data_IF_384075442768
#
_entry.id   IF_384075442768
#
_cell.length_a   1.000
_cell.length_b   1.000
_cell.length_c   1.000
_cell.angle_alpha   90.00
_cell.angle_beta   90.00
_cell.angle_gamma   90.00
#
_symmetry.space_group_name_H-M   'P 1'
#
loop_
_entity.id
_entity.type
_entity.pdbx_description
1 polymer ?
#
# COMPACT_ATOMS: atom_id res chain seq x y z
N UNK A 1 -52.46 33.40 -12.72
CA UNK A 1 -51.63 32.95 -13.29
C UNK A 1 -49.99 33.39 -12.72
N UNK A 2 -50.49 34.03 -11.14
CA UNK A 2 -49.05 34.72 -10.74
C UNK A 2 -48.40 32.89 -9.79
N UNK A 3 -49.12 32.49 -9.51
CA UNK A 3 -48.46 31.03 -9.08
C UNK A 3 -47.99 30.42 -9.71
N UNK A 4 -48.01 29.97 -10.69
CA UNK A 4 -47.30 28.90 -12.06
C UNK A 4 -45.99 29.73 -12.42
N UNK A 5 -45.76 30.64 -12.56
CA UNK A 5 -44.54 31.66 -12.62
C UNK A 5 -44.01 31.34 -11.66
N UNK A 6 -44.23 31.96 -10.52
CA UNK A 6 -43.18 31.88 -9.50
C UNK A 6 -42.52 30.29 -9.18
N UNK A 7 -43.39 28.72 -9.54
CA UNK A 7 -42.57 27.70 -9.45
C UNK A 7 -41.65 27.19 -10.40
N UNK A 8 -42.18 28.49 -11.27
CA UNK A 8 -40.97 27.67 -12.71
C UNK A 8 -40.02 28.77 -12.36
N UNK A 9 -39.82 29.81 -11.85
CA UNK A 9 -38.79 30.71 -11.39
C UNK A 9 -37.88 30.03 -10.15
N UNK A 10 -38.87 29.48 -9.28
CA UNK A 10 -37.76 28.42 -7.86
C UNK A 10 -37.49 27.08 -8.32
N UNK A 11 -37.92 26.19 -9.74
CA UNK A 11 -37.45 25.30 -10.13
C UNK A 11 -35.99 25.66 -10.75
N UNK A 12 -36.21 26.83 -11.68
CA UNK A 12 -34.53 27.10 -12.30
C UNK A 12 -34.05 27.55 -11.20
N UNK A 13 -34.31 28.30 -9.67
CA UNK A 13 -33.51 28.88 -9.22
C UNK A 13 -32.66 27.35 -8.53
N UNK A 14 -33.50 26.42 -7.70
CA UNK A 14 -32.74 24.81 -7.71
C UNK A 14 -32.04 24.32 -8.32
N UNK A 15 -32.27 24.41 -10.10
CA UNK A 15 -30.94 23.77 -11.00
C UNK A 15 -29.99 24.68 -10.51
N UNK A 16 -29.96 25.87 -10.84
CA UNK A 16 -28.57 26.63 -10.08
C UNK A 16 -27.76 26.32 -9.78
N UNK A 17 -28.70 26.30 -7.91
CA UNK A 17 -27.96 25.89 -6.94
C UNK A 17 -27.32 24.77 -6.62
N UNK A 18 -28.05 23.65 -7.66
CA UNK A 18 -27.54 22.47 -7.55
C UNK A 18 -26.22 22.20 -8.33
N UNK A 19 -26.47 23.01 -9.63
CA UNK A 19 -24.95 22.87 -10.72
C UNK A 19 -23.88 23.55 -10.14
N UNK A 20 -24.28 24.43 -9.42
CA UNK A 20 -23.05 25.56 -8.55
C UNK A 20 -22.37 24.80 -7.65
N UNK A 21 -23.62 23.76 -6.97
CA UNK A 21 -22.87 22.62 -5.75
C UNK A 21 -21.99 21.82 -6.06
N UNK A 22 -22.79 21.02 -7.44
CA UNK A 22 -22.32 19.90 -7.76
C UNK A 22 -21.11 20.21 -8.90
N UNK A 23 -20.78 21.47 -9.52
CA UNK A 23 -19.24 21.48 -10.63
C UNK A 23 -18.38 21.60 -9.73
N UNK A 24 -17.88 22.43 -8.35
CA UNK A 24 -17.26 22.04 -7.53
C UNK A 24 -16.35 20.67 -7.17
N UNK A 25 -17.74 19.89 -6.96
CA UNK A 25 -17.62 18.38 -6.69
C UNK A 25 -16.91 17.27 -7.69
N UNK A 26 -17.66 17.84 -8.69
CA UNK A 26 -17.08 17.00 -10.23
C UNK A 26 -16.01 17.54 -10.22
N UNK A 27 -15.40 18.76 -10.36
CA UNK A 27 -13.98 18.94 -10.78
C UNK A 27 -13.02 18.83 -9.77
N UNK A 28 -13.40 18.77 -8.04
CA UNK A 28 -12.61 17.93 -7.63
C UNK A 28 -12.28 16.87 -7.94
N UNK A 29 -13.51 15.90 -8.32
CA UNK A 29 -13.25 14.13 -8.59
C UNK A 29 -12.42 14.47 -9.86
N UNK A 30 -12.88 14.87 -10.60
CA UNK A 30 -12.01 14.91 -11.91
C UNK A 30 -10.63 15.24 -12.32
N UNK A 31 -10.11 16.41 -11.37
CA UNK A 31 -8.79 16.79 -11.33
C UNK A 31 -7.78 15.55 -10.44
N UNK A 32 -8.76 15.83 -9.68
CA UNK A 32 -7.77 14.60 -8.27
C UNK A 32 -7.85 12.94 -8.63
N UNK A 33 -8.27 13.03 -10.05
CA UNK A 33 -7.79 11.65 -11.02
C UNK A 33 -8.51 10.25 -9.91
N UNK A 34 -8.48 9.07 -10.74
CA UNK A 34 -8.94 8.03 -10.33
C UNK A 34 -7.92 7.42 -9.04
N UNK A 35 -6.76 8.30 -8.77
CA UNK A 35 -6.18 8.05 -7.64
C UNK A 35 -6.14 8.42 -6.50
N UNK A 36 -7.13 9.86 -6.25
CA UNK A 36 -7.06 10.48 -4.92
C UNK A 36 -7.91 9.43 -3.92
N UNK A 37 -8.46 8.87 -4.37
CA UNK A 37 -9.68 7.92 -3.48
C UNK A 37 -9.04 6.68 -2.78
N UNK A 38 -8.16 6.40 -3.97
CA UNK A 38 -7.36 5.27 -3.47
C UNK A 38 -6.10 5.48 -2.04
N UNK A 39 -5.82 6.37 -1.88
CA UNK A 39 -4.61 6.82 -0.65
C UNK A 39 -4.73 6.16 1.00
N UNK A 40 -6.08 6.05 1.16
CA UNK A 40 -6.11 5.96 2.60
C UNK A 40 -6.20 4.36 3.04
N UNK A 41 -5.99 3.41 1.96
CA UNK A 41 -6.65 1.77 1.72
C UNK A 41 -5.68 0.72 1.53
N UNK A 42 -4.52 1.59 0.40
CA UNK A 42 -3.16 0.24 0.27
C UNK A 42 -2.73 -0.51 1.36
N UNK A 43 -2.56 0.57 2.41
CA UNK A 43 -2.21 -0.12 3.85
C UNK A 43 -2.58 -1.71 4.00
N UNK A 44 -3.95 -1.34 4.06
CA UNK A 44 -4.74 -2.71 4.79
C UNK A 44 -4.64 -3.70 3.63
N UNK A 45 -4.17 -3.61 2.54
CA UNK A 45 -4.07 -4.73 1.01
C UNK A 45 -3.38 -5.85 1.73
N UNK A 46 -3.95 -7.07 2.11
CA UNK A 46 -3.29 -8.14 2.36
C UNK A 46 -2.84 -9.12 1.41
N UNK A 47 -1.78 -9.41 1.40
CA UNK A 47 -0.96 -10.06 -0.19
C UNK A 47 -0.43 -11.08 0.11
N UNK A 48 -0.28 -12.30 -0.64
CA UNK A 48 0.17 -13.81 -0.37
C UNK A 48 1.74 -14.29 -0.64
N UNK A 49 2.35 -14.07 0.61
CA UNK A 49 4.14 -13.95 0.38
C UNK A 49 4.67 -15.57 0.58
N UNK A 50 5.54 -15.90 -0.14
CA UNK A 50 6.33 -17.20 0.56
C UNK A 50 6.45 -17.44 1.46
N UNK A 51 6.57 -17.93 2.30
CA UNK A 51 6.67 -18.29 3.76
C UNK A 51 8.41 -18.63 3.25
N UNK A 52 9.50 -17.96 3.66
CA UNK A 52 10.98 -18.34 3.53
C UNK A 52 11.23 -19.25 4.53
N UNK A 53 11.55 -20.77 4.19
CA UNK A 53 11.29 -21.63 5.40
C UNK A 53 12.61 -21.57 6.40
N UNK A 54 13.07 -20.25 7.12
CA UNK A 54 13.95 -20.03 7.72
C UNK A 54 13.24 -21.06 9.32
N UNK A 55 13.83 -22.60 9.53
CA UNK A 55 13.58 -23.46 10.84
C UNK A 55 13.94 -22.54 11.93
N UNK A 56 12.90 -21.70 12.62
CA UNK A 56 12.64 -21.36 13.67
C UNK A 56 12.07 -22.78 14.86
N UNK A 57 13.09 -23.60 15.11
CA UNK A 57 12.57 -24.37 16.43
C UNK A 57 11.55 -23.35 17.42
N UNK A 58 10.14 -24.09 16.86
CA UNK A 58 9.49 -24.62 18.24
C UNK A 58 8.55 -25.53 18.01
N UNK A 59 8.91 -26.52 18.83
CA UNK A 59 7.56 -27.64 19.24
C UNK A 59 6.48 -27.83 19.12
N UNK A 60 5.98 -29.05 18.46
CA UNK A 60 4.70 -29.29 19.00
C UNK A 60 3.43 -29.42 18.38
N UNK A 61 3.30 -30.44 16.93
CA UNK A 61 1.74 -30.96 16.20
C UNK A 61 1.93 -31.18 15.31
N UNK A 62 2.06 -32.81 15.19
CA UNK A 62 1.79 -33.69 14.08
C UNK A 62 0.58 -33.02 13.29
N UNK A 63 0.58 -33.24 11.85
CA UNK A 63 -0.40 -34.46 11.24
C UNK A 63 0.00 -34.13 9.89
N UNK A 64 0.53 -35.48 9.49
CA UNK A 64 0.94 -35.98 8.05
C UNK A 64 -0.73 -35.56 7.20
N UNK A 65 -0.84 -35.12 5.77
CA UNK A 65 -1.76 -35.89 4.90
C UNK A 65 -0.72 -35.22 3.46
N UNK A 66 -0.55 -35.71 2.76
CA UNK A 66 0.03 -36.08 1.16
C UNK A 66 -0.82 -35.11 0.38
N UNK A 67 0.61 -34.76 -0.57
CA UNK A 67 0.00 -33.97 -1.90
C UNK A 67 -0.07 -32.58 -2.96
N UNK A 68 0.86 -32.57 -3.75
CA UNK A 68 0.31 -31.36 -3.71
C UNK A 68 1.29 -29.74 -3.65
N UNK A 69 2.41 -29.44 -4.22
CA UNK A 69 3.07 -28.20 -4.10
C UNK A 69 2.41 -27.05 -3.16
N UNK A 70 2.56 -27.45 -1.84
CA UNK A 70 2.33 -26.58 -1.02
C UNK A 70 3.48 -25.46 -0.63
N UNK A 71 3.62 -24.76 -1.79
CA UNK A 71 4.36 -23.08 -1.04
C UNK A 71 3.84 -22.33 -0.53
N UNK A 72 4.40 -22.69 1.27
CA UNK A 72 3.76 -22.35 2.50
C UNK A 72 3.57 -20.98 2.25
N UNK A 73 1.98 -20.06 2.13
CA UNK A 73 1.78 -18.96 1.94
C UNK A 73 1.19 -18.11 3.01
N UNK A 74 2.46 -17.25 3.54
CA UNK A 74 1.79 -16.40 4.28
C UNK A 74 0.78 -15.32 3.77
N UNK A 75 -0.28 -14.78 4.76
CA UNK A 75 -0.84 -13.42 3.99
C UNK A 75 -0.98 -12.45 4.99
N UNK A 76 0.18 -11.21 4.87
CA UNK A 76 0.67 -10.13 5.34
C UNK A 76 -0.10 -8.96 4.24
N UNK A 77 0.12 -7.49 5.84
CA UNK A 77 -0.24 -6.45 4.99
C UNK A 77 0.94 -6.04 3.86
N UNK A 78 0.36 -5.27 3.00
CA UNK A 78 1.35 -4.78 2.06
C UNK A 78 2.76 -3.99 2.46
N UNK A 79 1.81 -3.00 3.97
CA UNK A 79 3.17 -1.81 4.40
C UNK A 79 3.91 -3.07 5.07
N UNK A 80 3.70 -4.20 5.51
CA UNK A 80 4.75 -4.68 6.45
C UNK A 80 5.41 -5.21 5.37
N UNK A 81 5.55 -6.20 4.50
CA UNK A 81 6.33 -6.91 3.35
C UNK A 81 6.88 -5.90 3.22
N UNK A 82 6.51 -4.44 2.49
CA UNK A 82 7.19 -3.59 1.86
C UNK A 82 8.53 -3.44 2.69
N UNK A 83 7.80 -2.72 3.97
CA UNK A 83 8.74 -2.05 5.32
C UNK A 83 10.00 -3.11 5.53
N UNK A 84 9.37 -4.78 5.51
CA UNK A 84 10.37 -5.87 5.59
C UNK A 84 11.60 -5.49 4.28
N UNK A 85 11.47 -5.40 3.56
CA UNK A 85 11.88 -5.11 2.13
C UNK A 85 13.03 -4.28 2.58
N UNK A 86 12.32 -3.28 2.50
CA UNK A 86 13.47 -1.70 3.09
C UNK A 86 14.03 -2.37 4.00
N UNK A 87 13.78 -2.94 5.16
CA UNK A 87 14.79 -2.78 6.47
C UNK A 87 15.72 -4.26 5.84
N UNK A 88 16.28 -4.91 5.06
CA UNK A 88 16.79 -5.29 4.38
C UNK A 88 17.57 -5.28 3.67
N UNK A 89 17.72 -3.78 2.68
CA UNK A 89 18.05 -3.33 1.14
C UNK A 89 18.42 -1.96 1.93
N UNK A 90 18.23 -1.24 2.67
CA UNK A 90 19.13 -0.23 3.06
C UNK A 90 19.06 0.26 4.59
N UNK A 91 19.98 0.43 4.99
CA UNK A 91 20.55 0.94 6.40
C UNK A 91 19.24 2.08 7.03
N UNK A 92 18.46 1.85 7.85
CA UNK A 92 17.81 2.66 8.36
C UNK A 92 18.31 3.97 8.88
N UNK A 93 19.32 3.90 9.27
CA UNK A 93 20.56 5.34 9.57
C UNK A 93 20.22 5.91 8.35
N UNK A 94 19.89 5.68 7.15
CA UNK A 94 20.71 6.73 5.87
C UNK A 94 19.49 8.22 6.19
N UNK A 95 19.76 9.31 5.30
CA UNK A 95 19.13 10.17 5.18
C UNK A 95 17.25 9.91 4.68
N UNK A 96 16.47 10.26 5.32
CA UNK A 96 15.22 10.28 5.10
C UNK A 96 15.13 10.29 3.48
N UNK A 97 15.47 10.91 2.48
CA UNK A 97 15.07 11.23 1.48
C UNK A 97 16.19 10.25 0.51
N UNK A 98 16.58 9.30 1.05
CA UNK A 98 17.08 8.42 0.58
C UNK A 98 16.46 6.69 1.04
N UNK A 99 15.54 6.78 2.58
CA UNK A 99 14.90 5.88 2.61
C UNK A 99 13.26 6.22 1.82
N UNK A 100 12.47 7.94 1.68
CA UNK A 100 11.27 7.74 0.26
C UNK A 100 11.77 6.97 -0.69
N UNK A 101 13.25 7.42 -1.19
CA UNK A 101 13.40 7.04 -2.56
C UNK A 101 13.51 5.35 -2.79
N UNK A 102 13.93 4.67 -1.31
CA UNK A 102 13.92 3.18 -1.43
C UNK A 102 12.30 2.60 -0.96
N UNK A 103 11.60 3.60 -0.37
CA UNK A 103 10.02 3.05 -0.44
C UNK A 103 9.30 3.14 -1.83
N UNK A 104 9.28 4.37 -2.32
CA UNK A 104 9.19 4.00 -3.84
C UNK A 104 9.67 3.21 -4.92
N UNK A 105 11.00 3.05 -4.95
CA UNK A 105 11.14 1.21 -5.68
C UNK A 105 10.76 0.30 -5.36
N UNK A 106 10.73 0.48 -3.66
CA UNK A 106 10.07 -1.07 -3.48
C UNK A 106 8.28 -1.30 -4.02
N UNK A 107 8.23 -0.32 -3.70
CA UNK A 107 6.52 -0.04 -4.21
C UNK A 107 6.11 -0.88 -5.62
N UNK A 108 7.13 0.30 -6.32
CA UNK A 108 6.86 0.12 -7.53
C UNK A 108 7.40 -1.15 -8.44
N UNK A 109 8.48 -2.00 -8.01
CA UNK A 109 8.52 -3.22 -8.10
C UNK A 109 7.51 -4.19 -7.31
N UNK A 110 7.04 -4.42 -6.22
CA UNK A 110 5.93 -5.09 -6.13
C UNK A 110 4.82 -4.80 -6.62
N UNK A 111 4.51 -3.67 -6.72
CA UNK A 111 2.85 -3.36 -7.78
C UNK A 111 3.71 -3.68 -9.23
N UNK A 112 4.61 -4.02 -9.69
CA UNK A 112 4.80 -4.74 -11.15
C UNK A 112 4.70 -6.38 -10.93
N UNK A 113 5.14 -6.88 -9.75
CA UNK A 113 4.71 -8.37 -9.17
C UNK A 113 3.26 -8.40 -9.26
N UNK A 114 2.18 -7.96 -8.40
CA UNK A 114 0.84 -7.77 -8.11
C UNK A 114 0.48 -7.62 -9.50
N UNK A 115 0.66 -7.00 -10.50
CA UNK A 115 0.06 -6.72 -11.79
C UNK A 115 0.07 -7.94 -12.58
N UNK A 116 0.92 -9.11 -12.20
CA UNK A 116 0.80 -10.92 -13.07
C UNK A 116 -0.86 -11.31 -12.26
N UNK A 117 -1.49 -10.84 -11.10
CA UNK A 117 -2.74 -11.26 -10.72
C UNK A 117 -2.81 -11.16 -9.65
N UNK A 118 -4.14 -11.16 -8.91
CA UNK A 118 -4.86 -11.29 -7.86
C UNK A 118 -3.78 -12.35 -6.73
N UNK A 119 -3.95 -13.79 -7.40
CA UNK A 119 -3.24 -14.72 -6.71
C UNK A 119 -2.07 -14.75 -6.65
N UNK A 120 -0.93 -13.72 -7.14
CA UNK A 120 0.44 -13.69 -7.33
C UNK A 120 0.98 -14.27 -6.15
N UNK A 121 1.85 -14.56 -5.56
CA UNK A 121 2.86 -15.13 -4.39
C UNK A 121 3.96 -14.37 -4.52
N UNK A 122 4.17 -13.21 -3.72
CA UNK A 122 5.46 -12.39 -3.82
C UNK A 122 6.24 -13.26 -3.63
N UNK A 123 7.82 -13.28 -4.20
CA UNK A 123 8.91 -14.44 -3.33
C UNK A 123 10.04 -13.56 -2.87
N UNK A 124 10.21 -11.75 -3.13
CA UNK A 124 10.69 -11.35 -3.04
C UNK A 124 11.30 -11.40 -1.13
N UNK A 125 12.80 -11.35 -0.33
CA UNK A 125 13.25 -11.29 0.72
C UNK A 125 12.86 -10.16 1.37
N UNK A 126 12.32 -10.34 2.29
CA UNK A 126 12.11 -9.85 3.50
C UNK A 126 12.21 -9.26 4.90
N UNK A 127 12.99 -9.07 5.91
CA UNK A 127 13.14 -9.25 7.12
C UNK A 127 11.77 -8.89 7.98
N UNK A 128 11.29 -9.91 8.65
CA UNK A 128 10.46 -10.08 9.92
C UNK A 128 10.75 -9.72 11.09
N UNK A 129 9.47 -8.88 11.85
CA UNK A 129 10.02 -8.33 13.32
C UNK A 129 10.85 -8.85 13.77
N UNK A 130 11.27 -10.17 13.59
CA UNK A 130 12.00 -10.97 14.43
C UNK A 130 13.54 -10.55 14.13
N UNK A 131 14.14 -10.58 12.41
CA UNK A 131 15.31 -10.22 12.19
C UNK A 131 15.43 -8.76 12.32
N UNK A 132 14.92 -7.64 12.00
CA UNK A 132 14.46 -6.55 12.75
C UNK A 132 15.52 -6.39 13.81
N UNK A 133 15.09 -7.45 15.37
CA UNK A 133 14.93 -7.09 16.28
C UNK A 133 16.85 -7.78 16.35
N UNK A 134 17.10 -8.78 15.79
CA UNK A 134 18.02 -9.42 15.65
C UNK A 134 19.04 -8.80 15.14
N UNK A 135 19.01 -7.72 14.14
CA UNK A 135 19.60 -7.28 13.75
C UNK A 135 19.99 -6.04 14.02
N UNK A 136 19.19 -5.66 14.61
CA UNK A 136 19.24 -3.65 15.21
C UNK A 136 19.42 -3.84 17.07
N UNK A 137 18.53 -4.82 17.32
CA UNK A 137 18.75 -4.58 18.13
C UNK A 137 17.42 -4.60 19.41
N UNK A 138 16.87 -4.94 20.30
CA UNK A 138 15.41 -4.53 21.31
C UNK A 138 15.11 -2.64 20.94
N UNK A 139 15.99 -2.26 21.96
CA UNK A 139 16.24 -0.79 21.82
C UNK A 139 16.27 -0.07 20.46
N UNK A 140 16.93 -0.36 19.82
CA UNK A 140 16.81 0.49 18.21
C UNK A 140 15.68 0.45 17.16
N UNK A 141 14.60 -0.87 17.26
CA UNK A 141 13.65 -1.53 16.78
C UNK A 141 12.66 -0.40 16.55
N UNK A 142 12.40 -0.01 17.61
CA UNK A 142 11.00 0.98 17.46
C UNK A 142 11.80 2.28 16.96
N UNK A 143 12.98 2.74 17.08
CA UNK A 143 13.37 3.88 15.99
C UNK A 143 13.48 3.47 14.68
N UNK A 144 14.51 2.18 14.76
CA UNK A 144 14.28 2.18 12.91
C UNK A 144 13.46 1.95 12.26
N UNK A 145 12.35 1.18 12.97
CA UNK A 145 10.88 0.62 12.42
C UNK A 145 10.46 2.08 11.93
N UNK A 146 10.00 3.25 12.97
CA UNK A 146 9.35 3.89 12.75
C UNK A 146 9.96 5.05 11.35
N UNK A 147 10.94 5.07 11.49
CA UNK A 147 11.97 5.83 10.43
C UNK A 147 11.30 5.15 8.85
N UNK A 148 11.61 3.85 8.97
CA UNK A 148 10.96 3.30 7.31
C UNK A 148 9.73 3.61 7.53
N UNK A 149 8.71 3.36 7.91
CA UNK A 149 7.33 3.62 8.36
C UNK A 149 6.50 4.78 7.76
N UNK A 150 7.46 5.63 8.09
CA UNK A 150 7.19 6.79 8.26
C UNK A 150 7.49 7.36 6.28
N UNK A 151 8.93 6.92 6.19
CA UNK A 151 9.03 6.73 4.66
C UNK A 151 8.25 6.52 3.89
N UNK A 152 7.78 5.22 4.13
CA UNK A 152 6.37 4.71 3.42
C UNK A 152 5.63 5.29 3.27
N UNK A 153 4.80 5.81 4.34
CA UNK A 153 3.83 6.60 4.43
C UNK A 153 3.58 8.02 3.81
N UNK A 154 5.14 8.31 3.63
CA UNK A 154 5.26 9.91 3.30
C UNK A 154 5.16 9.91 1.35
N UNK A 155 5.63 8.44 1.59
CA UNK A 155 5.12 8.46 -0.47
C UNK A 155 4.55 7.67 -0.30
N UNK A 156 3.73 7.69 -0.30
CA UNK A 156 1.74 7.17 0.00
C UNK A 156 1.38 7.28 -2.09
N UNK A 157 1.35 6.13 -2.27
CA UNK A 157 0.86 6.07 -3.64
C UNK A 157 1.70 6.47 -4.84
N UNK A 158 3.01 6.76 -4.28
CA UNK A 158 4.28 6.78 -5.00
C UNK A 158 4.40 5.75 -5.94
N UNK A 159 4.76 5.61 -7.29
CA UNK A 159 5.60 4.59 -7.84
C UNK A 159 6.49 5.04 -9.16
N UNK A 160 7.38 4.67 -9.44
CA UNK A 160 8.18 5.11 -10.50
C UNK A 160 7.80 4.89 -11.57
N UNK A 161 7.25 5.29 -12.96
CA UNK A 161 6.71 5.40 -14.06
C UNK A 161 7.54 5.46 -15.57
N UNK A 162 7.96 5.13 -16.22
CA UNK A 162 8.61 5.16 -18.16
C UNK A 162 7.94 5.05 -19.09
N UNK A 163 7.46 6.19 -19.71
CA UNK A 163 6.32 5.87 -20.83
C UNK A 163 4.75 5.42 -20.23
N UNK A 164 4.57 6.12 -19.43
CA UNK A 164 3.17 5.68 -18.79
C UNK A 164 3.09 4.19 -18.31
N UNK A 165 4.10 3.40 -18.32
CA UNK A 165 3.81 2.54 -17.70
C UNK A 165 4.88 2.30 -16.61
N UNK A 166 4.56 1.24 -15.32
CA UNK A 166 5.20 1.02 -14.10
C UNK A 166 6.71 0.67 -14.52
N UNK A 167 7.98 1.44 -14.10
CA UNK A 167 9.60 0.85 -14.77
C UNK A 167 9.83 -0.11 -13.79
#
# INVERSE_FOLDING_TARGET
MRFAYLKYRLKKLGCYLLIIILLPYIITVFLSGPGAYGASRVDETMVNVKADGEKSGSDGGKQEDSNAENVDKIQMPLSEYCIGIMAREIPAVYEEEALKTQAVLVRTQVCLALGAGADTILEERYWTKKDMQDSWGADQYSKYYKRLEHAWEETNGQVLTYENALA
#
